data_IF_151325370873
#
_entry.id   IF_151325370873
#
_cell.length_a   1.000
_cell.length_b   1.000
_cell.length_c   1.000
_cell.angle_alpha   90.00
_cell.angle_beta   90.00
_cell.angle_gamma   90.00
#
_symmetry.space_group_name_H-M   'P 1'
#
loop_
_entity.id
_entity.type
_entity.pdbx_description
1 polymer ?
#
# COMPACT_ATOMS: atom_id res chain seq x y z
N UNK A 1 -24.83 13.96 11.75
CA UNK A 1 -24.51 12.76 11.19
C UNK A 1 -24.91 11.80 10.05
N UNK A 2 -23.98 11.71 9.39
CA UNK A 2 -24.02 10.73 7.76
C UNK A 2 -23.83 9.92 7.34
N UNK A 3 -24.66 8.80 7.58
CA UNK A 3 -24.63 7.72 7.55
C UNK A 3 -23.40 7.48 6.24
N UNK A 4 -22.89 5.96 6.62
CA UNK A 4 -21.61 5.53 6.56
C UNK A 4 -22.84 4.29 5.00
N UNK A 5 -23.19 4.71 3.86
CA UNK A 5 -23.13 4.15 2.72
C UNK A 5 -22.11 4.55 1.52
N UNK A 6 -20.73 5.84 1.60
CA UNK A 6 -20.00 5.96 0.89
C UNK A 6 -19.16 5.08 1.03
N UNK A 7 -18.63 4.10 2.12
CA UNK A 7 -17.42 3.13 2.20
C UNK A 7 -16.91 2.55 1.21
N UNK A 8 -17.41 1.61 0.71
CA UNK A 8 -17.87 0.78 0.08
C UNK A 8 -17.09 1.21 -1.58
N UNK A 9 -17.76 2.55 -1.55
CA UNK A 9 -16.65 3.34 -3.32
C UNK A 9 -16.12 3.87 -3.23
N UNK A 10 -15.94 4.40 -1.79
CA UNK A 10 -14.88 5.38 -1.52
C UNK A 10 -13.44 4.47 -1.36
N UNK A 11 -13.48 2.98 -0.70
CA UNK A 11 -12.74 2.04 -0.02
C UNK A 11 -12.20 1.14 -1.70
N UNK A 12 -13.62 1.41 -2.76
CA UNK A 12 -13.06 0.57 -3.96
C UNK A 12 -12.13 1.83 -4.61
N UNK A 13 -12.77 2.61 -4.54
CA UNK A 13 -11.65 3.58 -6.05
C UNK A 13 -10.21 3.86 -4.89
N UNK A 14 -10.34 3.38 -3.29
CA UNK A 14 -8.72 3.72 -2.60
C UNK A 14 -8.13 2.90 -3.32
N UNK A 15 -8.90 1.31 -3.08
CA UNK A 15 -7.65 0.40 -3.52
C UNK A 15 -7.23 0.21 -5.16
N UNK A 16 -8.55 0.62 -5.61
CA UNK A 16 -8.02 1.11 -7.27
C UNK A 16 -6.76 2.00 -7.30
N UNK A 17 -6.72 2.75 -6.50
CA UNK A 17 -5.62 4.23 -6.86
C UNK A 17 -4.07 3.55 -6.17
N UNK A 18 -4.37 2.74 -5.26
CA UNK A 18 -2.75 1.52 -4.43
C UNK A 18 -2.55 1.01 -5.36
N UNK A 19 -3.55 0.22 -5.99
CA UNK A 19 -3.00 -1.36 -6.58
C UNK A 19 -2.54 -1.01 -8.42
N UNK A 20 -3.38 0.43 -8.75
CA UNK A 20 -2.26 1.09 -10.02
C UNK A 20 -1.23 1.51 -9.73
N UNK A 21 -0.75 2.02 -8.85
CA UNK A 21 0.54 3.00 -8.75
C UNK A 21 1.58 1.24 -8.40
N UNK A 22 1.30 0.27 -7.59
CA UNK A 22 2.17 -1.13 -7.49
C UNK A 22 2.31 -1.30 -8.93
N UNK A 23 1.02 -1.80 -10.04
CA UNK A 23 1.01 -2.09 -11.33
C UNK A 23 1.99 -1.08 -12.40
N UNK A 24 1.99 -0.29 -12.24
CA UNK A 24 2.77 1.49 -13.39
C UNK A 24 4.46 0.87 -12.81
N UNK A 25 4.48 -0.08 -11.77
CA UNK A 25 5.64 -0.25 -11.29
C UNK A 25 5.98 -1.67 -11.49
N UNK A 26 5.58 -2.69 -12.30
CA UNK A 26 5.42 -3.92 -12.64
C UNK A 26 5.33 -4.88 -11.87
N UNK A 27 4.76 -4.66 -10.28
CA UNK A 27 4.78 -5.30 -9.37
C UNK A 27 3.09 -6.72 -9.85
N UNK A 28 3.16 -7.53 -9.98
CA UNK A 28 2.26 -8.23 -10.12
C UNK A 28 1.54 -8.37 -8.36
N UNK A 29 0.18 -7.90 -8.70
CA UNK A 29 -0.70 -7.52 -7.54
C UNK A 29 -2.04 -8.57 -7.55
N UNK A 30 -2.06 -9.00 -6.49
CA UNK A 30 -2.89 -9.97 -6.53
C UNK A 30 -4.16 -9.14 -5.12
N UNK A 31 -5.45 -8.78 -5.58
CA UNK A 31 -6.31 -8.46 -4.50
C UNK A 31 -7.06 -9.45 -3.78
N UNK A 32 -7.18 -9.45 -2.89
CA UNK A 32 -8.23 -10.70 -1.82
C UNK A 32 -9.31 -10.38 -2.35
N UNK A 33 -10.46 -11.73 -1.90
CA UNK A 33 -11.53 -11.50 -2.94
C UNK A 33 -12.10 -11.68 -1.39
N UNK A 34 -11.48 -11.41 -0.11
CA UNK A 34 -12.52 -12.04 1.00
C UNK A 34 -12.99 -10.90 1.29
N UNK A 35 -13.93 -11.06 1.60
CA UNK A 35 -15.51 -10.66 2.50
C UNK A 35 -15.32 -9.54 3.94
N UNK A 36 -14.40 -9.67 4.07
CA UNK A 36 -13.80 -8.74 5.31
C UNK A 36 -14.06 -7.56 5.34
N UNK A 37 -14.55 -6.81 6.66
CA UNK A 37 -14.35 -5.52 6.23
C UNK A 37 -13.18 -4.55 6.06
N UNK A 38 -12.06 -5.29 6.04
CA UNK A 38 -10.55 -5.07 5.49
C UNK A 38 -10.11 -5.22 4.64
N UNK A 39 -9.98 -4.07 3.38
CA UNK A 39 -9.65 -4.36 2.06
C UNK A 39 -8.20 -4.57 1.88
N UNK A 40 -7.68 -5.99 1.65
CA UNK A 40 -6.41 -6.47 1.33
C UNK A 40 -6.14 -6.40 -0.24
N UNK A 41 -4.32 -6.65 -0.24
CA UNK A 41 -4.01 -7.07 -1.31
C UNK A 41 -2.50 -7.53 -1.56
N UNK A 42 -2.03 -8.48 -1.76
CA UNK A 42 -0.57 -8.66 -1.98
C UNK A 42 -0.03 -8.05 -3.20
N UNK A 43 1.01 -7.84 -2.93
CA UNK A 43 2.12 -7.04 -4.20
C UNK A 43 3.56 -8.00 -3.98
N UNK A 44 3.66 -8.40 -5.22
CA UNK A 44 4.94 -8.69 -5.59
C UNK A 44 6.50 -9.06 -6.54
N UNK A 45 7.28 -8.33 -6.59
CA UNK A 45 8.06 -7.72 -7.71
C UNK A 45 9.58 -8.31 -7.28
N UNK A 46 10.36 -9.25 -8.33
CA UNK A 46 11.44 -9.94 -7.86
C UNK A 46 11.35 -10.77 -6.28
N UNK A 47 12.01 -10.57 -5.28
CA UNK A 47 12.60 -10.82 -4.46
C UNK A 47 11.32 -9.78 -2.91
N UNK A 48 11.06 -9.10 -3.66
CA UNK A 48 9.90 -7.84 -2.75
C UNK A 48 8.98 -8.65 -3.13
N UNK A 49 8.36 -8.89 -1.38
CA UNK A 49 6.63 -8.84 -1.78
C UNK A 49 6.12 -8.44 0.15
N UNK A 50 4.73 -8.20 -0.48
CA UNK A 50 4.17 -6.56 0.27
C UNK A 50 2.68 -7.34 0.69
N UNK A 51 2.32 -7.68 1.63
CA UNK A 51 1.02 -7.29 1.70
C UNK A 51 0.39 -6.04 2.30
N UNK A 52 -0.47 -5.61 1.76
CA UNK A 52 -1.02 -4.20 1.54
C UNK A 52 -2.78 -4.21 2.04
N UNK A 53 -2.69 -3.61 3.39
CA UNK A 53 -4.12 -3.15 3.82
C UNK A 53 -4.62 -1.87 3.96
N UNK A 54 -5.40 -1.36 3.46
CA UNK A 54 -5.97 -0.66 3.20
C UNK A 54 -7.64 0.15 4.19
N UNK A 55 -7.19 0.91 5.26
CA UNK A 55 -7.85 1.75 6.00
C UNK A 55 -8.80 2.70 6.16
N UNK A 56 -9.54 2.90 6.46
CA UNK A 56 -10.03 4.71 7.30
C UNK A 56 -9.88 4.81 8.58
N UNK A 57 -9.19 3.89 9.41
CA UNK A 57 -8.89 3.58 10.76
C UNK A 57 -8.29 2.93 10.85
N UNK A 58 -6.92 3.37 11.94
CA UNK A 58 -6.48 2.81 12.74
C UNK A 58 -7.00 1.60 13.38
N UNK A 59 -7.38 2.21 14.41
CA UNK A 59 -8.11 2.23 15.67
C UNK A 59 -9.04 0.50 15.47
N UNK A 60 -9.65 0.51 14.51
CA UNK A 60 -10.46 -0.82 14.15
C UNK A 60 -9.54 -2.11 13.96
N UNK A 61 -8.69 -1.76 13.24
CA UNK A 61 -7.76 -2.33 12.34
C UNK A 61 -6.86 -3.25 13.09
N UNK A 62 -5.62 -2.53 14.18
CA UNK A 62 -4.95 -2.92 15.48
C UNK A 62 -5.09 -4.52 15.58
N UNK A 63 -5.83 -5.05 16.04
CA UNK A 63 -6.10 -6.36 16.55
C UNK A 63 -6.57 -7.37 15.28
N UNK A 64 -6.38 -6.83 14.10
CA UNK A 64 -6.08 -7.47 12.35
C UNK A 64 -4.45 -7.55 11.88
N UNK A 65 -3.67 -6.29 12.08
CA UNK A 65 -2.72 -6.11 12.15
C UNK A 65 -1.94 -7.14 13.16
N UNK A 66 -1.72 -7.22 14.24
CA UNK A 66 -0.89 -7.90 14.82
C UNK A 66 -1.59 -9.40 14.82
N UNK A 67 -2.35 -9.66 14.12
CA UNK A 67 -3.03 -11.39 13.81
C UNK A 67 -2.08 -11.34 12.52
N UNK A 68 -2.20 -10.38 11.55
CA UNK A 68 -1.08 -10.62 10.05
C UNK A 68 0.03 -10.21 10.55
N UNK A 69 0.79 -9.50 11.18
CA UNK A 69 2.50 -9.72 11.52
C UNK A 69 3.14 -11.15 12.05
N UNK A 70 1.94 -11.79 12.97
CA UNK A 70 1.98 -13.53 13.07
C UNK A 70 2.05 -14.47 11.87
N UNK A 71 1.52 -13.80 11.12
CA UNK A 71 1.28 -15.49 10.19
C UNK A 71 1.57 -14.38 8.69
N UNK A 72 2.36 -13.73 8.93
CA UNK A 72 3.28 -12.98 7.73
C UNK A 72 4.27 -14.07 7.46
N UNK A 73 4.70 -14.47 6.35
CA UNK A 73 6.41 -15.13 5.82
C UNK A 73 7.10 -13.62 6.20
N UNK A 74 8.66 -14.55 6.68
CA UNK A 74 9.34 -13.78 7.16
C UNK A 74 9.83 -12.80 5.97
N UNK A 75 9.84 -13.22 4.25
CA UNK A 75 10.43 -12.36 3.13
C UNK A 75 8.98 -11.91 2.92
N UNK A 76 8.01 -11.11 3.46
CA UNK A 76 6.98 -10.47 3.36
C UNK A 76 6.68 -9.18 4.25
N UNK A 77 6.32 -8.57 3.86
CA UNK A 77 6.50 -7.12 4.54
C UNK A 77 4.48 -6.24 4.82
N UNK A 78 4.59 -6.01 5.81
CA UNK A 78 3.15 -5.88 5.74
C UNK A 78 3.96 -3.97 5.82
N UNK A 79 2.63 -3.44 4.60
CA UNK A 79 1.87 -2.06 4.91
C UNK A 79 0.70 -2.02 4.73
N UNK A 80 0.53 -0.51 5.59
CA UNK A 80 -0.86 -0.16 6.02
C UNK A 80 -1.20 1.56 5.36
N UNK A 81 -1.84 1.82 4.56
CA UNK A 81 -2.27 2.97 4.21
C UNK A 81 -3.50 2.84 4.61
N UNK A 82 -3.50 4.12 5.25
CA UNK A 82 -4.43 4.99 6.49
C UNK A 82 -3.96 6.37 6.00
N UNK A 83 -5.18 7.19 6.15
CA UNK A 83 -5.43 8.65 5.77
C UNK A 83 -5.22 9.42 6.82
N UNK A 84 -5.54 8.36 7.70
CA UNK A 84 -5.94 9.45 9.48
C UNK A 84 -5.14 8.30 10.50
N UNK A 85 -3.84 8.59 11.46
CA UNK A 85 -2.44 8.20 11.40
C UNK A 85 -2.13 9.30 12.77
N UNK A 86 -1.66 9.09 13.57
CA UNK A 86 -0.43 10.32 14.05
C UNK A 86 1.15 9.16 13.96
N UNK A 87 2.11 10.83 14.41
CA UNK A 87 3.18 10.30 14.11
C UNK A 87 3.58 9.13 15.31
N UNK A 88 3.16 9.17 16.58
CA UNK A 88 3.17 7.98 17.67
C UNK A 88 2.64 6.73 16.87
N UNK A 89 1.73 6.55 15.78
CA UNK A 89 1.58 5.62 15.32
C UNK A 89 2.14 5.21 14.17
N UNK A 90 2.65 5.82 14.15
CA UNK A 90 4.20 5.80 12.66
C UNK A 90 5.37 5.26 13.47
N UNK A 91 5.89 5.50 15.08
CA UNK A 91 6.45 5.14 15.79
C UNK A 91 6.77 3.80 15.63
N UNK A 92 4.94 3.53 16.66
CA UNK A 92 4.42 1.87 16.68
C UNK A 92 5.07 1.00 15.71
N UNK A 93 3.87 1.30 14.60
CA UNK A 93 4.83 0.95 13.22
C UNK A 93 5.87 0.54 13.64
N UNK A 94 6.87 0.86 13.14
CA UNK A 94 8.11 0.77 12.80
C UNK A 94 8.74 0.30 13.90
N UNK A 95 8.50 0.13 15.21
CA UNK A 95 8.51 -1.04 16.17
C UNK A 95 7.94 -1.94 16.35
N UNK A 96 6.96 -2.17 15.64
CA UNK A 96 6.25 -3.63 15.45
C UNK A 96 6.39 -4.14 14.13
N UNK A 97 7.58 -3.60 13.11
CA UNK A 97 8.06 -3.66 11.84
C UNK A 97 6.96 -3.70 10.87
N UNK A 98 6.09 -2.96 10.68
CA UNK A 98 5.39 -2.90 9.60
C UNK A 98 5.18 -1.43 9.44
N UNK A 99 5.00 -1.15 8.27
CA UNK A 99 4.58 0.34 7.56
C UNK A 99 3.82 1.24 7.35
N UNK A 100 3.35 2.11 8.14
CA UNK A 100 1.82 2.87 8.06
C UNK A 100 2.22 4.24 7.11
N UNK A 101 1.48 4.44 6.41
CA UNK A 101 1.72 5.73 5.30
C UNK A 101 -0.12 6.18 4.53
N UNK A 102 -0.06 7.22 4.29
CA UNK A 102 -1.07 7.29 3.65
C UNK A 102 -0.99 7.94 2.01
N UNK A 103 -2.18 8.02 1.61
CA UNK A 103 -2.52 7.60 -0.10
C UNK A 103 -1.83 8.70 -1.04
N UNK A 104 -1.68 9.72 -0.40
CA UNK A 104 -0.72 10.81 -0.62
C UNK A 104 0.47 10.32 -0.84
N UNK A 105 0.95 10.06 0.00
CA UNK A 105 2.78 9.31 0.16
C UNK A 105 2.66 8.39 -1.34
N UNK A 106 1.46 7.64 -1.21
CA UNK A 106 1.65 6.29 -2.29
C UNK A 106 1.96 6.82 -3.93
N UNK A 107 0.82 8.06 -4.06
CA UNK A 107 0.88 8.71 -5.30
C UNK A 107 1.95 9.30 -5.22
N UNK A 108 2.69 10.09 -4.31
CA UNK A 108 4.11 10.60 -4.46
C UNK A 108 4.94 9.97 -4.86
N UNK A 109 5.38 8.81 -4.07
CA UNK A 109 6.26 7.34 -4.85
C UNK A 109 5.59 7.40 -6.08
N UNK A 110 4.42 6.86 -6.36
CA UNK A 110 4.26 7.05 -7.91
C UNK A 110 4.37 7.49 -8.60
N UNK A 111 4.51 8.91 -8.69
CA UNK A 111 4.97 10.29 -9.30
C UNK A 111 6.63 9.79 -9.40
N UNK A 112 7.37 10.20 -8.07
CA UNK A 112 9.06 10.06 -8.40
C UNK A 112 9.54 9.10 -9.36
N UNK A 113 8.78 7.96 -9.22
CA UNK A 113 9.62 6.87 -10.11
C UNK A 113 9.24 6.43 -10.92
N UNK A 114 8.17 7.26 -11.64
CA UNK A 114 7.90 7.59 -13.01
C UNK A 114 8.73 8.19 -13.66
N UNK A 115 9.12 9.41 -13.13
CA UNK A 115 10.28 10.30 -13.55
C UNK A 115 11.43 9.80 -13.61
N UNK A 116 11.71 8.94 -12.47
CA UNK A 116 12.70 8.55 -12.27
C UNK A 116 13.16 7.20 -13.56
N UNK A 117 12.29 6.02 -14.28
CA UNK A 117 11.59 5.41 -15.24
C UNK A 117 12.21 6.35 -16.74
N UNK A 118 11.61 7.37 -16.43
CA UNK A 118 11.66 7.95 -17.78
C UNK A 118 13.18 9.19 -17.69
N UNK A 119 13.65 9.20 -17.05
CA UNK A 119 15.05 9.56 -17.05
C UNK A 119 15.87 8.93 -17.16
N UNK A 120 16.09 7.28 -16.69
CA UNK A 120 17.18 6.25 -16.81
C UNK A 120 16.69 6.24 -18.56
N UNK A 121 15.34 5.96 -19.30
CA UNK A 121 15.05 5.86 -20.54
C UNK A 121 15.46 6.74 -20.85
N UNK A 122 15.59 7.65 -21.47
CA UNK A 122 16.48 9.30 -21.96
C UNK A 122 17.78 8.69 -21.76
N UNK A 123 18.28 8.58 -20.09
CA UNK A 123 20.06 8.43 -20.60
C UNK A 123 20.02 7.18 -21.92
N UNK A 124 19.57 5.99 -21.38
CA UNK A 124 19.74 4.79 -22.24
C UNK A 124 19.92 5.34 -24.04
N UNK A 125 18.84 6.04 -24.01
CA UNK A 125 19.01 6.56 -25.35
C UNK A 125 19.77 7.54 -25.76
N UNK A 126 20.29 8.03 -25.48
CA UNK A 126 20.97 9.17 -25.24
C UNK A 126 23.00 8.58 -25.48
N UNK A 127 23.16 7.49 -24.78
CA UNK A 127 24.35 6.31 -24.80
C UNK A 127 24.21 5.77 -26.04
N UNK A 128 23.44 5.09 -26.43
CA UNK A 128 23.20 4.30 -27.76
C UNK A 128 23.04 5.21 -29.34
N UNK A 129 23.17 6.56 -29.03
CA UNK A 129 23.23 7.18 -30.17
C UNK A 129 25.09 7.82 -30.21
#
# INVERSE_FOLDING_TARGET
MAKIANSKKIIKGFITQCTMVFKSYDYHVVESKNKSNLWHFSVSKDDKKYVVYCTNSLDKVQGIIKIALKKLPTDTKLVVICDNFSQEDRTKADSNSYTITDLGTIKKYGVDLLEAKQRETLARTRRAA
#
